data_IF_303657934609
#
_entry.id   IF_303657934609
#
_cell.length_a   1.000
_cell.length_b   1.000
_cell.length_c   1.000
_cell.angle_alpha   90.00
_cell.angle_beta   90.00
_cell.angle_gamma   90.00
#
_symmetry.space_group_name_H-M   'P 1'
#
loop_
_entity.id
_entity.type
_entity.pdbx_description
1 polymer ?
#
# COMPACT_ATOMS: atom_id res chain seq x y z
N UNK A 1 17.93 1.03 21.14
CA UNK A 1 16.41 0.05 21.66
C UNK A 1 16.66 -0.71 22.68
N UNK A 2 17.39 -1.72 22.21
CA UNK A 2 18.08 -3.35 23.18
C UNK A 2 18.09 -2.64 24.55
N UNK A 3 18.96 -1.41 25.01
CA UNK A 3 19.16 -1.05 26.05
C UNK A 3 18.40 -0.71 27.13
N UNK A 4 17.48 0.41 26.71
CA UNK A 4 16.62 1.06 27.00
C UNK A 4 15.29 -0.32 27.28
N UNK A 5 15.20 -1.12 26.18
CA UNK A 5 14.12 -1.69 26.76
C UNK A 5 14.73 -2.92 27.65
N UNK A 6 15.87 -3.11 27.81
CA UNK A 6 16.52 -4.47 28.78
C UNK A 6 16.61 -3.32 30.30
N UNK A 7 16.26 -1.93 30.09
CA UNK A 7 16.42 -1.00 31.19
C UNK A 7 14.83 -0.85 31.91
N UNK A 8 14.42 -0.79 31.32
CA UNK A 8 12.86 -0.74 31.44
C UNK A 8 11.96 -2.28 31.40
N UNK A 9 12.71 -3.57 31.31
CA UNK A 9 12.57 -5.11 32.13
C UNK A 9 12.92 -5.01 32.96
N UNK A 10 13.98 -4.24 33.40
CA UNK A 10 14.25 -4.71 34.78
C UNK A 10 13.73 -3.73 35.77
N UNK A 11 13.57 -2.52 35.23
CA UNK A 11 12.71 -1.77 36.74
C UNK A 11 11.43 -1.45 36.44
N UNK A 12 10.76 -1.96 35.67
CA UNK A 12 9.23 -1.76 35.48
C UNK A 12 8.45 -3.29 36.41
N UNK A 13 7.43 -2.80 37.87
CA UNK A 13 6.84 -3.73 38.29
C UNK A 13 5.78 -4.52 37.72
N UNK A 14 4.88 -3.66 36.69
CA UNK A 14 3.89 -4.02 35.96
C UNK A 14 4.34 -4.02 34.52
N UNK A 15 3.83 -4.39 33.06
CA UNK A 15 3.89 -4.27 32.08
C UNK A 15 3.27 -3.40 31.85
N UNK A 16 2.75 -1.82 32.22
CA UNK A 16 2.08 -0.96 31.74
C UNK A 16 2.12 -0.28 30.36
N UNK A 17 1.09 -0.32 29.40
CA UNK A 17 1.68 -0.07 28.02
C UNK A 17 2.37 1.75 28.47
N UNK A 18 1.85 2.33 28.68
CA UNK A 18 1.86 3.73 28.99
C UNK A 18 3.19 4.19 29.12
N UNK A 19 3.94 3.49 30.54
CA UNK A 19 4.82 3.37 30.82
C UNK A 19 6.29 3.37 30.22
N UNK A 20 6.06 1.96 29.29
CA UNK A 20 6.99 1.63 28.46
C UNK A 20 6.56 2.39 27.25
N UNK A 21 6.13 2.93 26.97
CA UNK A 21 6.25 4.22 25.63
C UNK A 21 6.89 5.69 26.05
N UNK A 22 6.31 5.50 27.40
CA UNK A 22 6.90 6.88 27.91
C UNK A 22 8.56 6.95 28.21
N UNK A 23 9.29 5.41 28.43
CA UNK A 23 10.38 5.16 28.35
C UNK A 23 11.56 5.08 26.99
N UNK A 24 9.89 4.76 26.14
CA UNK A 24 10.68 4.48 24.96
C UNK A 24 10.57 5.74 24.04
N UNK A 25 10.36 6.88 24.25
CA UNK A 25 9.86 8.28 23.47
C UNK A 25 10.94 8.71 23.73
N UNK A 26 11.98 8.71 24.53
CA UNK A 26 13.93 9.44 23.68
C UNK A 26 14.45 8.55 22.58
N UNK A 27 13.87 7.42 22.21
CA UNK A 27 14.14 6.21 21.27
C UNK A 27 14.11 6.19 19.88
N UNK A 28 14.04 7.25 19.30
CA UNK A 28 13.46 7.45 17.51
C UNK A 28 13.92 5.90 17.05
N UNK A 29 13.25 5.81 16.81
CA UNK A 29 13.03 4.57 15.53
C UNK A 29 12.19 4.62 14.70
N UNK A 30 12.44 5.32 13.65
CA UNK A 30 11.63 5.40 11.96
C UNK A 30 11.08 4.10 11.12
N UNK A 31 11.61 2.96 11.38
CA UNK A 31 11.49 2.19 10.81
C UNK A 31 10.29 1.11 10.90
N UNK A 32 9.28 1.04 12.00
CA UNK A 32 8.61 -0.12 12.22
C UNK A 32 7.76 0.68 13.65
N UNK A 33 7.55 1.91 14.61
CA UNK A 33 6.76 1.85 15.19
C UNK A 33 7.16 1.25 16.49
N UNK A 34 6.52 1.58 17.45
CA UNK A 34 6.77 1.32 18.79
C UNK A 34 6.16 -0.16 19.37
N UNK A 35 4.93 -0.28 18.24
CA UNK A 35 3.78 -1.85 18.67
C UNK A 35 4.54 -2.69 19.04
N UNK A 36 5.31 -3.16 18.28
CA UNK A 36 6.05 -4.94 18.36
C UNK A 36 7.40 -4.45 19.75
N UNK A 37 7.64 -3.67 19.93
CA UNK A 37 8.83 -3.51 20.96
C UNK A 37 8.10 -3.33 22.30
N UNK A 38 7.03 -2.29 22.02
CA UNK A 38 5.99 -2.41 23.40
C UNK A 38 5.48 -3.94 24.09
N UNK A 39 5.10 -4.47 22.61
CA UNK A 39 4.45 -6.16 23.53
C UNK A 39 5.88 -6.78 23.59
N UNK A 40 6.71 -7.12 22.91
CA UNK A 40 7.54 -7.74 23.58
C UNK A 40 8.43 -7.56 25.45
N UNK A 41 8.42 -6.21 25.50
CA UNK A 41 8.64 -5.78 26.89
C UNK A 41 7.65 -6.10 27.82
N UNK A 42 6.45 -5.83 27.43
CA UNK A 42 5.27 -6.29 28.17
C UNK A 42 5.72 -8.16 28.20
N UNK A 43 5.64 -8.51 27.49
CA UNK A 43 5.40 -10.48 27.24
C UNK A 43 6.66 -10.40 28.20
N UNK A 44 8.24 -9.82 28.57
CA UNK A 44 9.33 -10.40 29.00
C UNK A 44 8.96 -9.84 30.55
N UNK A 45 8.06 -8.92 31.21
CA UNK A 45 8.15 -8.29 32.52
C UNK A 45 6.87 -9.31 32.98
N UNK A 46 5.87 -9.77 32.56
CA UNK A 46 4.93 -10.47 32.63
C UNK A 46 5.76 -12.22 32.85
N UNK A 47 6.66 -12.59 32.08
CA UNK A 47 7.29 -13.38 32.17
C UNK A 47 7.94 -13.78 33.98
N UNK A 48 9.05 -12.76 33.29
CA UNK A 48 9.59 -12.61 34.71
C UNK A 48 8.81 -12.42 36.50
N UNK A 49 7.70 -11.89 36.42
CA UNK A 49 6.61 -11.84 37.01
C UNK A 49 6.16 -13.52 37.68
N UNK A 50 6.09 -13.86 36.42
CA UNK A 50 5.82 -15.67 36.73
C UNK A 50 6.93 -16.34 37.13
N UNK A 51 7.92 -16.11 37.13
CA UNK A 51 8.86 -16.90 37.60
C UNK A 51 9.85 -15.77 38.87
N UNK A 52 8.39 -15.29 39.40
CA UNK A 52 9.31 -14.50 40.48
C UNK A 52 10.16 -14.30 40.69
N UNK A 53 10.84 -13.37 39.13
CA UNK A 53 11.88 -12.63 39.29
C UNK A 53 11.65 -10.93 39.56
N UNK A 54 11.77 -10.21 40.87
CA UNK A 54 11.46 -9.17 41.11
C UNK A 54 12.14 -7.87 40.32
N UNK A 55 11.55 -7.14 40.05
CA UNK A 55 11.94 -5.75 39.88
C UNK A 55 13.39 -5.41 40.46
N UNK A 56 14.23 -4.67 39.84
CA UNK A 56 15.21 -4.16 40.10
C UNK A 56 15.01 -2.90 40.51
N UNK A 57 15.28 -2.18 41.67
CA UNK A 57 15.05 -0.57 42.16
C UNK A 57 16.33 0.25 41.51
N UNK A 58 15.32 0.91 40.71
CA UNK A 58 16.07 1.84 39.60
C UNK A 58 16.54 1.01 38.62
N UNK A 59 17.12 -0.41 38.49
CA UNK A 59 17.44 -0.92 37.63
C UNK A 59 18.77 -1.03 37.55
N UNK A 60 19.56 -1.15 38.91
CA UNK A 60 20.78 -1.55 39.20
C UNK A 60 21.67 0.02 39.27
N UNK A 61 21.38 1.50 39.32
CA UNK A 61 21.50 2.81 39.49
C UNK A 61 21.49 2.86 40.23
N UNK A 62 23.09 3.69 40.84
CA UNK A 62 23.40 4.04 42.02
C UNK A 62 23.08 6.05 41.97
N UNK A 63 23.36 6.13 40.58
CA UNK A 63 23.14 7.34 40.07
C UNK A 63 22.74 7.69 38.66
N UNK A 64 22.00 8.52 38.44
CA UNK A 64 21.87 8.66 37.40
C UNK A 64 22.76 10.16 36.63
N UNK A 65 23.68 9.90 36.07
CA UNK A 65 24.35 11.65 35.48
C UNK A 65 23.34 12.64 34.67
N UNK A 66 23.66 13.64 35.28
CA UNK A 66 22.21 14.66 34.55
C UNK A 66 21.90 14.18 32.93
N UNK A 67 20.43 14.03 32.89
CA UNK A 67 19.97 13.23 31.89
C UNK A 67 19.18 14.77 31.12
N UNK A 68 20.45 15.70 30.30
CA UNK A 68 19.21 16.57 29.36
C UNK A 68 20.66 17.91 29.64
N UNK A 69 20.63 18.50 28.44
CA UNK A 69 21.26 19.73 28.05
C UNK A 69 21.03 20.84 29.92
N UNK A 70 22.50 20.72 29.98
CA UNK A 70 22.86 21.04 31.16
C UNK A 70 22.97 22.81 31.82
N UNK A 71 21.55 22.46 31.69
CA UNK A 71 20.65 23.48 32.47
C UNK A 71 19.46 23.67 33.17
N UNK A 72 19.14 22.75 34.08
CA UNK A 72 17.77 22.62 34.90
C UNK A 72 18.71 21.51 36.41
N UNK A 73 18.59 22.68 37.29
CA UNK A 73 18.48 22.35 38.51
C UNK A 73 17.62 21.93 38.78
N UNK A 74 17.53 20.33 39.69
CA UNK A 74 16.45 19.49 39.98
C UNK A 74 15.45 20.22 41.10
N UNK A 75 14.26 20.75 40.68
CA UNK A 75 13.25 20.79 42.03
C UNK A 75 12.33 19.99 42.24
N UNK A 76 12.97 19.02 43.06
CA UNK A 76 11.69 17.63 43.00
C UNK A 76 10.35 18.83 43.82
N UNK A 77 9.55 18.55 43.30
CA UNK A 77 7.82 18.71 43.87
C UNK A 77 6.81 19.29 43.10
N UNK A 78 6.01 18.65 42.58
CA UNK A 78 4.78 19.04 41.90
C UNK A 78 3.76 17.77 41.46
N UNK A 79 2.66 17.51 42.69
CA UNK A 79 1.60 16.92 42.40
C UNK A 79 1.04 16.78 40.98
N UNK A 80 0.72 15.41 40.32
CA UNK A 80 0.08 15.02 38.78
C UNK A 80 -1.41 15.57 39.68
N UNK A 81 -2.00 16.56 39.40
CA UNK A 81 -3.25 16.48 39.22
C UNK A 81 -3.94 16.25 37.38
N UNK A 82 -4.80 14.92 37.98
CA UNK A 82 -5.22 14.68 36.04
C UNK A 82 -5.55 15.67 35.28
N UNK A 83 -5.13 16.00 34.18
CA UNK A 83 -5.62 16.94 33.13
C UNK A 83 -6.75 16.10 32.27
N UNK A 84 -7.99 16.51 31.88
CA UNK A 84 -8.99 15.54 31.06
C UNK A 84 -8.60 15.77 29.96
N UNK A 85 -9.38 14.43 29.37
CA UNK A 85 -8.69 13.86 28.19
C UNK A 85 -9.72 14.73 27.42
N UNK A 86 -8.88 15.46 26.04
CA UNK A 86 -9.58 16.31 25.13
C UNK A 86 -10.68 14.80 24.19
N UNK A 87 -11.65 15.59 24.41
CA UNK A 87 -12.46 14.98 23.23
C UNK A 87 -12.45 14.40 22.10
N UNK A 88 -12.79 13.17 21.25
CA UNK A 88 -12.24 12.96 20.15
C UNK A 88 -13.54 13.52 19.31
N UNK A 89 -13.26 14.68 18.53
CA UNK A 89 -13.21 15.37 17.52
C UNK A 89 -14.26 14.40 16.86
N UNK A 90 -15.71 13.91 16.97
CA UNK A 90 -16.50 13.29 15.78
C UNK A 90 -15.83 13.83 14.05
N UNK A 91 -15.43 12.73 13.87
CA UNK A 91 -15.56 12.95 12.23
C UNK A 91 -17.05 12.98 11.82
N UNK A 92 -17.50 14.32 11.81
CA UNK A 92 -18.72 14.24 10.87
C UNK A 92 -18.78 14.62 9.14
N UNK A 93 -19.11 13.65 8.60
CA UNK A 93 -19.61 14.04 7.64
C UNK A 93 -18.72 14.37 6.27
N UNK A 94 -18.24 13.04 5.46
CA UNK A 94 -18.37 13.27 4.46
C UNK A 94 -19.44 13.88 3.15
N UNK A 95 -19.51 15.45 3.03
CA UNK A 95 -20.39 15.46 1.80
C UNK A 95 -19.40 16.41 0.82
N UNK A 96 -18.68 16.26 0.03
CA UNK A 96 -18.73 17.39 -0.83
C UNK A 96 -18.57 16.36 -2.27
N UNK A 97 -19.03 16.68 -3.18
CA UNK A 97 -19.05 15.77 -4.57
C UNK A 97 -17.89 15.87 -5.71
N UNK A 98 -16.74 16.24 -4.96
CA UNK A 98 -14.73 15.98 -5.32
C UNK A 98 -13.77 15.84 -4.71
N UNK A 99 -14.23 14.81 -3.50
CA UNK A 99 -12.93 15.41 -2.52
C UNK A 99 -11.74 14.22 -2.56
N UNK A 100 -11.13 13.93 -3.59
CA UNK A 100 -10.01 13.54 -3.40
C UNK A 100 -8.99 13.92 -4.14
N UNK A 101 -8.35 14.67 -2.90
CA UNK A 101 -6.83 15.86 -3.12
C UNK A 101 -5.85 15.46 -4.18
N UNK A 102 -5.65 16.53 -4.40
CA UNK A 102 -3.65 16.01 -5.17
C UNK A 102 -2.97 15.89 -4.36
N UNK A 103 -1.95 14.87 -4.39
CA UNK A 103 -0.99 14.68 -3.68
C UNK A 103 0.71 14.22 -4.21
N UNK A 104 1.45 13.93 -3.33
CA UNK A 104 2.78 14.22 -4.27
C UNK A 104 2.92 12.28 -4.47
N UNK A 105 3.28 11.76 -4.87
CA UNK A 105 3.44 10.37 -4.99
C UNK A 105 5.33 10.21 -4.36
N UNK A 106 4.86 9.12 -3.52
CA UNK A 106 6.36 8.89 -2.90
C UNK A 106 7.11 8.06 -4.07
N UNK A 107 6.62 6.96 -4.17
CA UNK A 107 7.44 6.73 -5.49
C UNK A 107 7.06 7.02 -6.76
N UNK A 108 7.48 7.06 -8.02
CA UNK A 108 7.09 7.32 -9.32
C UNK A 108 7.79 6.23 -10.10
N UNK A 109 7.03 5.60 -10.99
CA UNK A 109 7.98 4.75 -12.49
C UNK A 109 7.21 5.19 -13.83
N UNK A 110 7.49 4.82 -14.88
CA UNK A 110 7.28 4.86 -16.22
C UNK A 110 6.96 3.61 -16.27
N UNK A 111 5.89 2.86 -17.11
CA UNK A 111 5.26 2.08 -18.29
C UNK A 111 4.52 2.01 -19.34
N UNK A 112 4.91 1.23 -20.23
CA UNK A 112 4.44 1.39 -21.53
C UNK A 112 3.54 0.46 -22.33
N UNK A 113 2.22 0.27 -23.17
CA UNK A 113 2.02 -0.52 -23.72
C UNK A 113 1.84 -0.28 -25.19
N UNK A 114 1.60 -1.19 -25.77
CA UNK A 114 1.18 -1.01 -27.57
C UNK A 114 -0.26 -2.00 -27.54
N UNK A 115 -1.08 -1.07 -28.54
CA UNK A 115 -2.42 -1.66 -28.95
C UNK A 115 -2.58 -1.34 -30.55
N UNK A 116 -2.79 -2.40 -31.28
CA UNK A 116 -3.00 -2.20 -33.08
C UNK A 116 -4.08 -1.28 -33.15
N UNK A 117 -4.50 -0.08 -32.53
CA UNK A 117 -5.86 1.14 -33.22
C UNK A 117 -5.44 2.07 -33.40
N UNK A 118 -5.81 3.19 -33.85
CA UNK A 118 -5.75 4.65 -34.09
C UNK A 118 -5.88 5.02 -32.27
N UNK A 119 -4.99 6.66 -32.47
CA UNK A 119 -4.98 6.99 -31.11
C UNK A 119 -6.55 7.89 -30.27
N UNK A 120 -6.83 7.84 -31.55
CA UNK A 120 -8.76 8.31 -31.12
C UNK A 120 -9.45 7.73 -30.43
N UNK A 121 -9.33 6.15 -31.31
CA UNK A 121 -10.26 5.17 -31.01
C UNK A 121 -9.58 4.04 -29.54
N UNK A 122 -8.55 4.28 -29.17
CA UNK A 122 -8.03 4.24 -27.92
C UNK A 122 -8.11 5.40 -27.14
N UNK A 123 -8.21 6.31 -27.30
CA UNK A 123 -8.91 7.37 -26.12
C UNK A 123 -10.10 7.58 -25.97
N UNK A 124 -10.93 7.38 -26.67
CA UNK A 124 -12.55 7.03 -26.63
C UNK A 124 -12.34 5.95 -25.73
N UNK A 125 -12.21 4.67 -25.75
CA UNK A 125 -12.47 3.61 -25.11
C UNK A 125 -11.77 4.19 -23.78
N UNK A 126 -10.64 4.56 -23.67
CA UNK A 126 -10.12 5.02 -22.02
C UNK A 126 -10.84 5.89 -21.33
N UNK A 127 -11.81 6.46 -22.41
CA UNK A 127 -13.03 7.74 -21.57
C UNK A 127 -14.44 6.95 -21.01
N UNK A 128 -14.42 5.13 -21.30
CA UNK A 128 -15.63 4.43 -20.40
C UNK A 128 -14.73 3.98 -19.91
N UNK A 129 -15.07 4.39 -18.50
CA UNK A 129 -14.65 4.37 -17.15
C UNK A 129 -15.37 2.65 -16.90
N UNK A 130 -16.38 2.28 -17.37
CA UNK A 130 -16.65 1.08 -16.96
C UNK A 130 -16.48 -0.06 -17.86
N UNK A 131 -15.73 0.07 -19.33
CA UNK A 131 -15.47 -0.97 -20.17
C UNK A 131 -13.93 -0.92 -19.55
N UNK A 132 -13.07 0.09 -18.85
CA UNK A 132 -11.85 0.09 -18.72
C UNK A 132 -11.46 -0.45 -17.47
N UNK A 133 -13.04 -0.31 -16.19
CA UNK A 133 -12.85 -1.62 -15.02
C UNK A 133 -12.64 -2.69 -15.55
N UNK A 134 -13.37 -3.53 -16.64
CA UNK A 134 -13.66 -4.54 -17.12
C UNK A 134 -12.11 -5.07 -17.84
N UNK A 135 -11.44 -4.19 -18.36
CA UNK A 135 -10.62 -4.62 -18.67
C UNK A 135 -9.31 -4.79 -17.43
N UNK A 136 -9.18 -4.10 -16.32
CA UNK A 136 -8.31 -4.14 -15.04
C UNK A 136 -8.69 -5.37 -14.61
N UNK A 137 -7.83 -6.53 -13.89
CA UNK A 137 -8.09 -7.71 -13.79
C UNK A 137 -7.78 -7.63 -11.88
N UNK A 138 -8.94 -7.92 -11.00
CA UNK A 138 -9.52 -7.83 -9.91
C UNK A 138 -10.39 -6.66 -9.61
N UNK A 139 -10.17 -5.90 -10.82
CA UNK A 139 -11.32 -4.51 -10.24
C UNK A 139 -12.36 -4.96 -10.66
N UNK A 140 -13.69 -3.98 -9.57
CA UNK A 140 -15.32 -3.75 -9.73
C UNK A 140 -15.44 -2.99 -9.50
N UNK A 141 -16.34 -1.96 -9.88
CA UNK A 141 -17.30 -0.77 -9.87
C UNK A 141 -18.18 -1.36 -8.45
N UNK A 142 -18.18 -0.04 -7.41
CA UNK A 142 -18.94 -0.29 -6.42
C UNK A 142 -20.39 0.52 -6.42
N UNK A 143 -20.14 1.90 -6.89
CA UNK A 143 -20.98 2.58 -7.57
C UNK A 143 -20.80 2.82 -8.83
N UNK A 144 -22.03 3.69 -8.92
CA UNK A 144 -22.49 4.10 -10.41
C UNK A 144 -21.07 5.23 -10.59
N UNK A 145 -20.80 4.95 -11.95
CA UNK A 145 -19.30 5.70 -12.62
C UNK A 145 -19.72 6.43 -12.90
N UNK A 146 -19.46 7.71 -12.88
CA UNK A 146 -19.25 9.03 -13.64
C UNK A 146 -18.00 9.41 -14.39
N UNK A 147 -17.73 9.85 -15.79
CA UNK A 147 -16.54 10.55 -16.62
C UNK A 147 -15.36 11.02 -15.66
N UNK A 148 -15.87 11.88 -14.33
CA UNK A 148 -14.42 12.31 -13.65
C UNK A 148 -14.74 11.61 -11.98
N UNK A 149 -15.25 10.69 -11.81
CA UNK A 149 -15.00 9.84 -10.77
C UNK A 149 -15.68 8.61 -10.55
N UNK A 150 -15.08 7.56 -9.87
CA UNK A 150 -15.37 6.19 -10.06
C UNK A 150 -15.30 5.82 -8.75
N UNK A 151 -15.87 4.62 -7.91
CA UNK A 151 -16.34 4.22 -6.97
C UNK A 151 -15.96 2.77 -7.19
N UNK A 152 -14.73 2.35 -6.23
CA UNK A 152 -14.68 0.67 -6.53
C UNK A 152 -13.46 0.18 -5.65
N UNK A 153 -12.86 -1.48 -6.32
CA UNK A 153 -12.68 -2.25 -5.55
C UNK A 153 -11.51 -2.90 -6.21
N UNK A 154 -10.19 -3.12 -5.92
CA UNK A 154 -8.96 -3.86 -6.70
C UNK A 154 -9.03 -5.13 -5.71
N UNK A 155 -9.05 -6.08 -6.35
CA UNK A 155 -8.01 -7.04 -5.30
C UNK A 155 -7.22 -7.68 -6.19
N UNK A 156 -6.29 -8.17 -5.33
CA UNK A 156 -4.67 -8.44 -6.03
C UNK A 156 -4.36 -9.77 -5.22
N UNK A 157 -3.70 -10.61 -5.75
CA UNK A 157 -2.89 -11.80 -5.21
C UNK A 157 -1.49 -11.78 -5.37
N UNK A 158 -0.81 -12.17 -4.67
CA UNK A 158 0.86 -12.05 -5.35
C UNK A 158 1.17 -13.04 -4.12
N UNK A 159 0.95 -14.35 -4.31
CA UNK A 159 1.73 -15.51 -3.65
C UNK A 159 1.18 -15.25 -2.08
N UNK A 160 1.72 -15.06 -1.16
CA UNK A 160 0.90 -15.38 0.00
C UNK A 160 0.47 -13.71 0.92
N UNK A 161 0.64 -13.37 -0.80
CA UNK A 161 0.04 -11.65 -0.18
C UNK A 161 -1.33 -11.48 -1.04
N UNK A 162 -2.04 -10.79 -0.23
CA UNK A 162 -3.65 -10.50 -0.66
C UNK A 162 -3.92 -9.00 0.07
N UNK A 163 -4.51 -8.39 -0.95
CA UNK A 163 -4.91 -7.01 -0.52
C UNK A 163 -5.97 -6.69 -1.72
N UNK A 164 -7.35 -6.16 -0.67
CA UNK A 164 -8.39 -5.72 -1.15
C UNK A 164 -8.89 -4.63 -0.87
N UNK A 165 -8.20 -3.16 -1.91
CA UNK A 165 -8.54 -1.69 -1.37
C UNK A 165 -10.04 -1.55 -2.40
N UNK A 166 -10.33 -0.89 -1.27
CA UNK A 166 -11.87 -0.10 -1.76
C UNK A 166 -11.16 1.48 -1.82
N UNK A 167 -12.10 2.46 -2.61
CA UNK A 167 -12.28 3.97 -2.42
C UNK A 167 -12.61 4.10 -3.77
N UNK A 168 -11.71 5.14 -4.15
CA UNK A 168 -12.41 5.94 -5.36
C UNK A 168 -11.45 6.68 -5.95
N UNK A 169 -11.14 6.86 -7.27
CA UNK A 169 -10.74 7.94 -7.79
C UNK A 169 -11.15 9.08 -8.61
N UNK A 170 -10.71 9.83 -8.85
CA UNK A 170 -11.08 11.26 -10.12
C UNK A 170 -10.31 11.12 -11.22
N UNK A 171 -10.86 11.10 -12.40
CA UNK A 171 -10.20 11.24 -13.31
C UNK A 171 -10.01 12.52 -14.37
N UNK A 172 -9.26 13.06 -15.21
CA UNK A 172 -9.13 14.18 -15.69
C UNK A 172 -8.40 14.08 -17.27
N UNK A 173 -9.06 14.39 -18.23
CA UNK A 173 -8.90 14.35 -19.48
C UNK A 173 -8.53 15.36 -20.19
N UNK A 174 -7.55 15.34 -21.41
CA UNK A 174 -7.84 16.50 -22.32
C UNK A 174 -7.86 15.50 -23.28
N UNK A 175 -8.70 16.22 -24.25
CA UNK A 175 -8.95 15.29 -25.48
C UNK A 175 -7.74 15.83 -27.16
N UNK A 176 -7.39 17.25 -26.50
CA UNK A 176 -6.64 17.89 -27.40
C UNK A 176 -4.82 17.28 -27.60
N UNK A 177 -4.62 16.77 -26.39
CA UNK A 177 -3.13 16.29 -25.83
C UNK A 177 -3.40 14.88 -26.11
N UNK A 178 -4.79 14.22 -26.01
CA UNK A 178 -4.57 12.94 -25.54
C UNK A 178 -3.44 12.22 -24.66
N UNK A 179 -4.51 12.93 -23.49
CA UNK A 179 -3.59 12.42 -22.31
C UNK A 179 -4.48 12.82 -21.17
N UNK A 180 -4.00 12.00 -20.26
CA UNK A 180 -5.48 11.86 -18.51
C UNK A 180 -4.66 11.60 -17.90
N UNK A 181 -5.14 11.86 -16.72
CA UNK A 181 -4.85 11.75 -15.12
C UNK A 181 -5.71 11.14 -14.51
N UNK A 182 -5.56 10.04 -13.91
CA UNK A 182 -6.26 9.23 -12.67
C UNK A 182 -5.56 9.72 -11.31
N UNK A 183 -6.05 9.90 -10.24
CA UNK A 183 -6.15 10.33 -8.90
C UNK A 183 -7.05 9.29 -8.44
N UNK A 184 -6.29 8.54 -7.38
CA UNK A 184 -6.93 7.21 -6.56
C UNK A 184 -6.42 7.23 -5.14
N UNK A 185 -7.47 6.88 -4.23
CA UNK A 185 -7.13 6.36 -2.55
C UNK A 185 -7.94 5.15 -2.56
N UNK A 186 -7.43 4.23 -1.65
CA UNK A 186 -8.34 3.64 -1.16
C UNK A 186 -7.22 2.78 0.24
N UNK A 187 -8.41 1.95 0.67
CA UNK A 187 -8.10 1.10 2.20
C UNK A 187 -8.44 -0.17 1.85
N UNK A 188 -7.17 -1.09 2.32
CA UNK A 188 -7.47 -2.52 2.93
C UNK A 188 -7.85 -2.72 4.30
N UNK A 189 -8.98 -2.93 4.76
CA UNK A 189 -9.08 -3.11 6.08
C UNK A 189 -8.42 -4.27 6.82
N UNK A 190 -8.42 -5.08 6.52
CA UNK A 190 -7.86 -6.54 7.20
C UNK A 190 -6.50 -5.96 7.11
N UNK A 191 -5.86 -6.02 5.71
CA UNK A 191 -4.03 -5.92 6.50
C UNK A 191 -3.86 -3.87 6.54
N UNK A 192 -4.98 -3.24 7.16
CA UNK A 192 -4.83 -1.89 7.60
C UNK A 192 -4.15 -1.51 6.88
N UNK A 193 -4.18 -1.28 5.45
CA UNK A 193 -3.27 -0.39 4.85
C UNK A 193 -3.98 0.22 3.94
N UNK A 194 -3.48 1.71 3.76
CA UNK A 194 -3.75 2.70 2.54
C UNK A 194 -3.11 3.35 1.64
N UNK A 195 -3.74 3.17 0.61
CA UNK A 195 -3.01 3.77 -1.04
C UNK A 195 -3.21 4.96 -1.21
N UNK A 196 -2.66 5.40 -2.06
CA UNK A 196 -2.68 7.06 -3.24
C UNK A 196 -2.18 6.67 -4.41
N UNK A 197 -2.49 6.66 -5.44
CA UNK A 197 -2.06 6.21 -6.30
C UNK A 197 -2.59 7.46 -7.44
N UNK A 198 -1.60 7.84 -8.39
CA UNK A 198 -1.69 8.06 -9.48
C UNK A 198 -0.97 7.73 -10.93
N UNK A 199 -1.89 8.09 -11.51
CA UNK A 199 -1.80 7.22 -13.52
C UNK A 199 -1.77 8.10 -14.50
N UNK A 200 -0.69 9.04 -15.26
CA UNK A 200 -0.66 9.83 -15.78
C UNK A 200 -0.51 9.26 -17.03
N UNK A 201 -1.27 9.66 -18.64
CA UNK A 201 -0.96 8.54 -20.04
C UNK A 201 -1.01 9.97 -20.75
N UNK A 202 -0.48 9.00 -21.85
CA UNK A 202 -0.43 10.17 -23.02
C UNK A 202 -0.28 8.86 -24.23
N UNK A 203 -1.16 8.86 -25.18
CA UNK A 203 -0.97 8.04 -26.08
C UNK A 203 -0.03 9.10 -27.54
N UNK A 204 0.59 7.74 -27.88
CA UNK A 204 1.57 8.26 -28.93
C UNK A 204 1.02 7.49 -30.66
N UNK A 205 1.00 7.76 -31.40
CA UNK A 205 0.57 7.83 -32.48
C UNK A 205 1.85 6.66 -33.24
N UNK A 206 2.17 5.73 -33.98
CA UNK A 206 3.09 4.51 -34.00
C UNK A 206 2.22 4.07 -35.33
N UNK A 207 3.38 3.58 -36.08
CA UNK A 207 2.99 2.84 -37.19
C UNK A 207 1.82 3.44 -38.58
N UNK A 208 2.38 4.44 -38.77
CA UNK A 208 1.71 5.85 -39.23
C UNK A 208 0.03 6.32 -38.80
N UNK A 209 0.12 6.64 -37.52
CA UNK A 209 -1.51 5.97 -37.05
C UNK A 209 -2.24 4.90 -36.87
N UNK A 210 -2.22 3.70 -37.36
CA UNK A 210 -2.63 2.88 -37.37
C UNK A 210 -2.15 1.98 -35.88
N UNK A 211 -1.42 1.97 -35.36
CA UNK A 211 -1.40 2.02 -33.65
C UNK A 211 -0.96 2.83 -32.54
N UNK A 212 -1.19 2.60 -31.57
CA UNK A 212 -1.33 3.70 -30.38
C UNK A 212 0.14 3.13 -29.16
N UNK A 213 1.55 3.48 -28.73
CA UNK A 213 1.55 3.37 -27.86
C UNK A 213 1.57 4.11 -26.83
N UNK A 214 1.00 3.58 -25.47
CA UNK A 214 0.27 4.34 -24.64
C UNK A 214 1.23 4.55 -23.36
N UNK A 215 1.93 5.61 -23.17
CA UNK A 215 3.09 6.00 -22.51
C UNK A 215 2.30 6.11 -20.59
N UNK A 216 2.72 6.05 -19.74
CA UNK A 216 2.05 5.57 -18.91
C UNK A 216 3.39 5.92 -17.54
N UNK A 217 2.54 7.16 -16.58
CA UNK A 217 3.70 7.38 -15.45
C UNK A 217 2.64 7.42 -14.23
N UNK A 218 3.14 6.36 -13.50
CA UNK A 218 2.64 5.41 -11.91
C UNK A 218 3.39 6.02 -10.72
N UNK A 219 2.64 7.06 -10.29
CA UNK A 219 2.64 7.20 -8.82
C UNK A 219 1.78 6.19 -7.92
N UNK A 220 2.72 6.21 -6.79
CA UNK A 220 2.10 5.54 -5.24
C UNK A 220 2.49 6.51 -4.33
N UNK A 221 2.10 6.13 -3.41
CA UNK A 221 2.10 6.29 -1.50
C UNK A 221 1.08 4.97 -0.86
N UNK A 222 2.17 3.84 -0.48
CA UNK A 222 1.13 3.02 0.63
C UNK A 222 1.62 3.17 2.00
N UNK A 223 0.46 3.36 2.46
CA UNK A 223 0.93 3.25 4.31
C UNK A 223 0.34 2.02 4.70
N UNK A 224 0.59 1.82 6.07
CA UNK A 224 -0.05 0.55 7.03
C UNK A 224 1.19 -0.45 6.46
N UNK A 225 0.96 -1.80 6.89
CA UNK A 225 1.17 -3.08 6.81
C UNK A 225 1.48 -3.42 5.72
N UNK A 226 1.04 -3.74 4.03
CA UNK A 226 1.42 -3.48 3.20
C UNK A 226 2.69 -3.17 2.83
N UNK A 227 2.79 -1.59 3.29
CA UNK A 227 3.97 -0.53 3.09
C UNK A 227 5.02 -1.27 3.31
N UNK A 228 4.89 -1.83 4.92
CA UNK A 228 6.31 -2.51 5.37
C UNK A 228 6.97 -3.91 4.44
N UNK A 229 6.25 -4.45 3.51
CA UNK A 229 6.41 -5.75 2.31
C UNK A 229 6.22 -5.33 1.06
N UNK A 230 5.96 -4.15 1.24
CA UNK A 230 5.82 -3.59 -0.73
C UNK A 230 7.21 -3.05 -0.91
N UNK A 231 8.42 -3.89 -1.08
CA UNK A 231 9.36 -3.21 -1.71
C UNK A 231 9.38 -2.99 -3.07
N UNK A 232 10.35 -1.92 -3.59
CA UNK A 232 9.93 -1.31 -5.12
C UNK A 232 10.22 -2.11 -6.40
N UNK A 233 10.38 -3.10 -6.11
CA UNK A 233 10.42 -4.31 -7.02
C UNK A 233 9.72 -5.37 -7.49
N UNK A 234 8.76 -5.45 -5.87
CA UNK A 234 7.38 -6.48 -6.02
C UNK A 234 6.49 -5.34 -6.59
N UNK A 235 6.43 -4.35 -6.37
CA UNK A 235 5.36 -3.50 -6.72
C UNK A 235 5.56 -2.89 -8.48
N UNK A 236 6.90 -3.26 -8.94
CA UNK A 236 6.63 -2.46 -10.19
C UNK A 236 6.89 -3.95 -10.99
N UNK A 237 6.94 -4.91 -10.25
CA UNK A 237 6.63 -6.47 -10.87
C UNK A 237 4.77 -7.01 -11.08
N UNK A 238 3.80 -5.94 -9.91
CA UNK A 238 2.60 -6.19 -9.50
C UNK A 238 2.08 -5.32 -10.73
N UNK A 239 2.61 -4.46 -10.97
CA UNK A 239 1.79 -3.00 -12.26
C UNK A 239 2.68 -3.93 -13.63
N UNK A 240 3.62 -4.06 -14.00
CA UNK A 240 3.92 -4.53 -14.99
C UNK A 240 3.21 -5.65 -15.26
N UNK A 241 2.70 -6.78 -14.64
CA UNK A 241 1.73 -7.68 -14.63
C UNK A 241 -0.19 -7.18 -15.36
N UNK A 242 -0.14 -6.03 -14.26
CA UNK A 242 -1.59 -5.70 -14.17
C UNK A 242 -1.59 -4.56 -16.01
N UNK A 243 -0.70 -3.91 -16.16
CA UNK A 243 -0.26 -3.35 -17.46
C UNK A 243 -0.10 -4.17 -18.79
N UNK A 244 0.38 -5.73 -18.48
CA UNK A 244 0.06 -6.38 -19.70
C UNK A 244 -1.24 -6.92 -19.99
N UNK A 245 -1.87 -7.37 -18.68
CA UNK A 245 -3.44 -7.99 -18.44
C UNK A 245 -4.61 -7.02 -19.17
N UNK A 246 -3.58 -5.70 -18.69
CA UNK A 246 -4.86 -4.45 -19.17
C UNK A 246 -4.49 -4.25 -20.80
N UNK A 247 -3.96 -4.76 -21.19
CA UNK A 247 -3.19 -4.48 -22.40
C UNK A 247 -3.65 -4.81 -23.50
N UNK A 248 -4.15 -6.55 -22.94
CA UNK A 248 -4.82 -7.41 -23.73
C UNK A 248 -5.86 -7.83 -23.96
N UNK A 249 -6.95 -7.48 -22.50
CA UNK A 249 -7.86 -7.29 -22.23
C UNK A 249 -8.81 -5.78 -23.30
N UNK A 250 -7.92 -4.58 -23.24
CA UNK A 250 -7.81 -4.05 -23.92
C UNK A 250 -7.73 -4.02 -25.55
N UNK A 251 -7.36 -4.68 -26.27
CA UNK A 251 -7.17 -4.97 -27.61
C UNK A 251 -8.15 -5.92 -27.53
N UNK A 252 -8.55 -6.97 -26.99
CA UNK A 252 -9.68 -7.99 -26.78
C UNK A 252 -11.28 -7.29 -27.10
N UNK A 253 -11.37 -6.14 -26.45
CA UNK A 253 -11.90 -5.28 -26.03
C UNK A 253 -12.49 -4.85 -27.97
N UNK A 254 -11.38 -3.84 -27.88
CA UNK A 254 -11.41 -3.19 -29.61
C UNK A 254 -11.21 -4.09 -30.17
N UNK A 255 -11.60 -5.55 -30.51
CA UNK A 255 -11.62 -6.44 -31.36
C UNK A 255 -12.76 -6.21 -31.21
N UNK A 256 -14.21 -5.59 -31.24
CA UNK A 256 -15.55 -6.51 -30.49
C UNK A 256 -15.61 -7.80 -30.04
N UNK A 257 -14.46 -8.67 -29.54
CA UNK A 257 -14.79 -9.97 -28.90
C UNK A 257 -15.60 -9.62 -27.49
N UNK A 258 -16.71 -9.68 -27.80
CA UNK A 258 -17.93 -8.97 -26.30
C UNK A 258 -16.53 -10.14 -25.42
N UNK A 259 -16.61 -9.52 -24.10
CA UNK A 259 -16.52 -10.34 -22.99
C UNK A 259 -17.38 -10.39 -21.75
N UNK A 260 -17.90 -11.81 -22.31
CA UNK A 260 -19.13 -13.07 -21.63
C UNK A 260 -18.76 -12.34 -20.54
N UNK A 261 -19.64 -11.49 -20.33
CA UNK A 261 -20.24 -11.11 -18.65
C UNK A 261 -20.11 -12.75 -17.68
N UNK A 262 -18.76 -12.17 -17.15
CA UNK A 262 -18.44 -12.78 -16.32
C UNK A 262 -19.16 -12.91 -15.33
N UNK A 263 -20.42 -13.87 -15.02
CA UNK A 263 -21.25 -14.55 -14.61
C UNK A 263 -20.76 -16.28 -13.77
N UNK A 264 -19.12 -15.74 -13.59
CA UNK A 264 -18.39 -17.03 -13.19
C UNK A 264 -17.80 -16.31 -12.19
N UNK A 265 -17.48 -16.78 -10.92
CA UNK A 265 -16.97 -16.63 -9.45
C UNK A 265 -15.62 -16.22 -9.86
N UNK A 266 -14.97 -15.23 -9.11
CA UNK A 266 -13.76 -14.51 -9.26
C UNK A 266 -12.87 -15.57 -9.61
N UNK A 267 -12.39 -15.64 -10.59
CA UNK A 267 -11.16 -16.27 -10.94
C UNK A 267 -9.94 -15.58 -10.53
N UNK A 268 -10.09 -16.21 -9.19
CA UNK A 268 -8.18 -16.07 -8.41
C UNK A 268 -6.99 -16.35 -9.45
N UNK A 269 -6.33 -15.29 -9.25
CA UNK A 269 -4.96 -15.63 -10.29
C UNK A 269 -4.11 -16.76 -9.17
N UNK A 270 -4.14 -17.95 -10.17
CA UNK A 270 -4.18 -19.32 -9.73
C UNK A 270 -2.73 -19.51 -9.51
N UNK A 271 -1.66 -19.73 -8.24
CA UNK A 271 -0.62 -19.71 -8.51
C UNK A 271 0.50 -20.64 -9.18
N UNK A 272 -0.63 -21.66 -9.45
CA UNK A 272 -0.67 -23.31 -10.09
C UNK A 272 -0.22 -22.88 -11.61
N UNK A 273 -0.80 -21.93 -12.16
CA UNK A 273 -0.52 -21.74 -13.45
C UNK A 273 0.64 -21.28 -13.32
N UNK A 274 1.21 -20.21 -12.63
CA UNK A 274 2.23 -19.92 -12.86
C UNK A 274 3.81 -20.53 -12.27
N UNK A 275 3.74 -21.94 -11.49
CA UNK A 275 4.34 -23.17 -11.36
C UNK A 275 4.62 -24.02 -12.06
N UNK A 276 3.32 -24.21 -13.11
CA UNK A 276 3.63 -24.51 -14.13
C UNK A 276 4.36 -24.01 -15.53
N UNK A 277 4.22 -22.94 -15.66
CA UNK A 277 4.65 -22.05 -16.68
C UNK A 277 6.54 -21.95 -16.34
N UNK A 278 6.76 -21.56 -14.95
CA UNK A 278 8.22 -21.58 -14.92
C UNK A 278 8.51 -23.22 -14.94
N UNK A 279 8.21 -24.23 -14.50
CA UNK A 279 8.84 -25.36 -14.61
C UNK A 279 8.52 -25.77 -16.25
N UNK A 280 7.72 -25.81 -17.27
CA UNK A 280 7.83 -26.01 -18.57
C UNK A 280 8.65 -25.06 -19.30
N UNK A 281 9.01 -24.01 -18.65
CA UNK A 281 10.05 -23.21 -19.10
C UNK A 281 11.94 -23.91 -19.21
N UNK A 282 11.41 -24.04 -17.81
CA UNK A 282 12.87 -24.74 -17.29
C UNK A 282 12.67 -26.34 -18.03
N UNK A 283 12.10 -26.96 -18.09
CA UNK A 283 12.51 -27.87 -18.92
C UNK A 283 12.59 -28.01 -19.88
N UNK A 284 11.65 -27.30 -21.00
CA UNK A 284 12.21 -27.19 -22.53
C UNK A 284 13.57 -26.47 -22.45
N UNK A 285 14.46 -25.82 -21.57
CA UNK A 285 15.71 -25.34 -21.60
C UNK A 285 16.36 -26.81 -21.28
N UNK A 286 15.95 -27.51 -20.43
CA UNK A 286 16.85 -29.00 -20.07
C UNK A 286 17.16 -30.04 -21.13
N UNK A 287 15.70 -30.08 -22.07
CA UNK A 287 15.64 -30.51 -23.33
C UNK A 287 16.36 -30.01 -24.43
N UNK A 288 16.74 -28.88 -24.59
CA UNK A 288 17.38 -27.97 -25.96
C UNK A 288 19.07 -28.34 -25.32
N UNK A 289 19.53 -28.74 -24.05
CA UNK A 289 20.57 -28.46 -23.38
C UNK A 289 21.30 -30.15 -23.72
N UNK A 290 20.35 -31.45 -23.73
CA UNK A 290 20.32 -32.52 -24.23
C UNK A 290 20.41 -32.90 -25.41
N UNK A 291 20.36 -32.28 -26.05
CA UNK A 291 20.05 -32.52 -27.64
C UNK A 291 21.41 -31.52 -28.32
N UNK A 292 22.50 -30.74 -28.00
CA UNK A 292 23.38 -30.06 -28.12
C UNK A 292 24.94 -31.12 -27.54
#
# INVERSE_FOLDING_TARGET
MLVSARDLVLRLPEPDERSIRAGLSGNLCRCTGYVGIVRAVRAVIDQRRKRGIAPVAGGGRQALGPVGFGNATTTVTADFAAKPAAKAKTVDQMSGANAIPDFTPAKVFSDHFTVSYPPGRVFDMLGDVRQVAACLPGASLTGEPTPERVEGAIRVKLGPISADFRGAARLERDLEKLTGRIVGMGSDQRSRSSTQGEIRYHLVPTEEGAATRVELSIGYSLKGMLAQIARDGLVRDLAARLTADFARNLDRHLSGDRLAAATEEPQSLNGVSLLIEVLRKRALKAIRKLRE
#
